data_IF_424494970013
#
_entry.id   IF_424494970013
#
_cell.length_a   1.000
_cell.length_b   1.000
_cell.length_c   1.000
_cell.angle_alpha   90.00
_cell.angle_beta   90.00
_cell.angle_gamma   90.00
#
_symmetry.space_group_name_H-M   'P 1'
#
loop_
_entity.id
_entity.type
_entity.pdbx_description
1 polymer ?
#
# COMPACT_ATOMS: atom_id res chain seq x y z
N UNK A 1 -25.49 -9.00 -20.21
CA UNK A 1 -24.31 -8.07 -20.14
C UNK A 1 -24.32 -7.34 -18.97
N UNK A 2 -23.18 -7.71 -17.84
CA UNK A 2 -23.45 -6.91 -16.56
C UNK A 2 -22.41 -5.39 -17.06
N UNK A 3 -23.26 -4.13 -17.24
CA UNK A 3 -22.52 -3.41 -17.41
C UNK A 3 -21.65 -2.69 -16.21
N UNK A 4 -20.60 -2.62 -16.37
CA UNK A 4 -19.38 -2.59 -15.52
C UNK A 4 -19.61 -0.72 -15.07
N UNK A 5 -20.86 -0.58 -14.26
CA UNK A 5 -20.94 1.03 -13.87
C UNK A 5 -19.73 1.20 -12.83
N UNK A 6 -18.44 2.10 -13.76
CA UNK A 6 -17.67 2.29 -12.58
C UNK A 6 -18.07 3.48 -11.60
N UNK A 7 -18.34 2.97 -10.38
CA UNK A 7 -17.91 3.58 -9.51
C UNK A 7 -17.58 5.00 -8.99
N UNK A 8 -18.13 6.25 -9.55
CA UNK A 8 -17.32 7.30 -9.26
C UNK A 8 -17.49 7.75 -7.49
N UNK A 9 -16.60 6.85 -6.73
CA UNK A 9 -16.19 7.59 -5.50
C UNK A 9 -15.51 8.08 -5.22
N UNK A 10 -15.86 9.38 -4.30
CA UNK A 10 -14.91 10.79 -4.12
C UNK A 10 -13.77 10.57 -3.29
N UNK A 11 -13.00 11.45 -3.61
CA UNK A 11 -11.75 11.67 -2.98
C UNK A 11 -12.07 12.33 -1.48
N UNK A 12 -12.08 11.66 -0.56
CA UNK A 12 -12.33 11.99 0.86
C UNK A 12 -11.56 12.91 1.61
N UNK A 13 -9.98 12.32 1.33
CA UNK A 13 -8.72 12.65 1.79
C UNK A 13 -8.75 13.78 1.72
N UNK A 14 -8.64 14.12 0.36
CA UNK A 14 -8.72 15.73 -0.18
C UNK A 14 -7.51 16.38 -0.28
N UNK A 15 -6.51 15.61 0.51
CA UNK A 15 -4.93 15.84 1.04
C UNK A 15 -5.11 16.50 2.68
N UNK A 16 -6.14 16.34 2.92
CA UNK A 16 -6.54 16.76 4.47
C UNK A 16 -6.26 14.92 5.19
N UNK A 17 -4.97 15.07 5.53
CA UNK A 17 -5.36 13.82 6.15
C UNK A 17 -5.34 13.55 7.39
N UNK A 18 -5.49 14.85 7.98
CA UNK A 18 -5.64 14.98 9.79
C UNK A 18 -7.50 15.09 9.75
N UNK A 19 -7.94 13.82 9.32
CA UNK A 19 -9.57 13.76 9.20
C UNK A 19 -9.73 14.80 10.49
N UNK A 20 -11.19 15.17 10.17
CA UNK A 20 -11.78 15.82 11.33
C UNK A 20 -12.71 15.22 12.52
N UNK A 21 -13.13 13.18 11.51
CA UNK A 21 -13.49 12.49 12.28
C UNK A 21 -12.62 11.58 13.29
N UNK A 22 -11.28 11.98 12.60
CA UNK A 22 -10.15 10.85 13.90
C UNK A 22 -9.61 9.87 13.10
N UNK A 23 -10.23 9.42 12.06
CA UNK A 23 -10.05 8.46 11.64
C UNK A 23 -8.99 8.09 11.20
N UNK A 24 -8.45 6.42 10.80
CA UNK A 24 -7.61 5.94 10.82
C UNK A 24 -7.39 5.83 9.56
N UNK A 25 -6.35 6.26 8.15
CA UNK A 25 -6.38 6.76 6.98
C UNK A 25 -5.16 5.74 6.29
N UNK A 26 -5.50 5.32 5.49
CA UNK A 26 -4.35 4.08 4.89
C UNK A 26 -3.91 4.64 3.33
N UNK A 27 -2.93 4.57 2.66
CA UNK A 27 -2.96 4.66 1.60
C UNK A 27 -2.44 3.02 1.16
N UNK A 28 -3.03 2.82 -0.09
CA UNK A 28 -2.45 1.71 -0.44
C UNK A 28 -2.27 1.82 -2.33
N UNK A 29 -1.48 1.23 -3.06
CA UNK A 29 -1.08 1.03 -4.18
C UNK A 29 -0.17 -0.02 -4.58
N UNK A 30 0.24 0.02 -5.85
CA UNK A 30 0.85 -0.94 -6.27
C UNK A 30 1.66 -0.92 -7.11
N UNK A 31 3.40 -0.77 -7.18
CA UNK A 31 4.29 -0.97 -8.07
C UNK A 31 4.81 -2.32 -8.37
N UNK A 32 5.63 -2.19 -9.73
CA UNK A 32 6.21 -3.30 -10.15
C UNK A 32 7.83 -3.30 -9.61
N UNK A 33 8.10 -4.62 -9.74
CA UNK A 33 9.52 -4.83 -9.42
C UNK A 33 10.25 -5.78 -10.49
N UNK A 34 11.39 -5.53 -10.38
CA UNK A 34 12.06 -6.98 -11.71
C UNK A 34 11.81 -7.99 -11.24
N UNK A 35 11.79 -9.09 -12.12
CA UNK A 35 11.87 -10.04 -11.76
C UNK A 35 12.42 -11.19 -11.45
N UNK A 36 12.61 -11.87 -10.35
CA UNK A 36 13.87 -12.74 -10.44
C UNK A 36 13.80 -13.88 -10.71
N UNK A 37 15.56 -14.80 -11.21
CA UNK A 37 15.74 -15.78 -11.61
C UNK A 37 14.69 -16.84 -12.19
N UNK A 38 14.12 -17.18 -10.97
CA UNK A 38 12.74 -18.53 -10.94
C UNK A 38 11.51 -17.73 -11.88
N UNK A 39 11.53 -16.90 -12.10
CA UNK A 39 10.02 -16.00 -12.61
C UNK A 39 10.16 -15.38 -14.40
N UNK A 40 9.08 -15.98 -15.31
CA UNK A 40 9.37 -15.89 -16.64
C UNK A 40 9.06 -14.44 -16.77
N UNK A 41 8.24 -14.04 -16.22
CA UNK A 41 7.74 -12.37 -16.44
C UNK A 41 8.83 -11.61 -16.53
N UNK A 42 8.54 -10.52 -16.93
CA UNK A 42 9.52 -9.76 -16.89
C UNK A 42 9.74 -8.72 -15.51
N UNK A 43 8.61 -8.98 -14.78
CA UNK A 43 8.49 -8.14 -13.76
C UNK A 43 7.32 -9.15 -12.47
N UNK A 44 7.49 -8.84 -11.05
CA UNK A 44 6.49 -9.00 -10.54
C UNK A 44 5.72 -7.81 -9.58
N UNK A 45 4.44 -7.71 -8.97
CA UNK A 45 3.77 -6.81 -8.40
C UNK A 45 3.82 -6.79 -6.86
N UNK A 46 4.59 -5.45 -6.45
CA UNK A 46 4.15 -5.47 -4.98
C UNK A 46 2.76 -4.69 -4.76
N UNK A 47 2.20 -4.78 -4.18
CA UNK A 47 0.96 -4.25 -3.33
C UNK A 47 1.54 -4.01 -1.55
N UNK A 48 1.02 -2.65 -1.01
CA UNK A 48 1.19 -2.18 0.02
C UNK A 48 0.19 -1.46 0.75
N UNK A 49 0.33 -1.75 1.72
CA UNK A 49 -1.01 -1.14 2.95
C UNK A 49 0.04 0.12 3.85
N UNK A 50 -0.12 1.54 3.83
CA UNK A 50 0.53 2.28 4.85
C UNK A 50 -0.59 2.93 5.53
N UNK A 51 -0.45 3.02 6.78
CA UNK A 51 -0.10 3.67 7.42
C UNK A 51 -0.49 5.42 7.77
N UNK A 52 -1.03 6.47 7.14
CA UNK A 52 -0.62 7.46 6.90
C UNK A 52 0.04 8.46 8.47
N UNK A 53 -0.92 8.15 9.34
CA UNK A 53 -0.29 8.97 10.76
C UNK A 53 0.89 8.76 10.91
N UNK A 54 1.59 7.24 11.08
CA UNK A 54 2.53 6.85 11.84
C UNK A 54 3.83 6.25 10.31
N UNK A 55 3.14 6.71 9.06
CA UNK A 55 3.84 5.91 8.22
C UNK A 55 4.85 4.58 8.38
N UNK A 56 3.92 3.67 9.28
CA UNK A 56 4.12 2.22 9.39
C UNK A 56 3.68 1.11 7.84
N UNK A 57 4.44 0.33 7.98
CA UNK A 57 3.28 -0.22 5.91
C UNK A 57 2.86 -1.34 7.38
N UNK A 58 1.80 -1.51 7.51
CA UNK A 58 0.96 -2.56 7.62
C UNK A 58 0.73 -4.05 7.12
N UNK A 59 0.73 -3.82 6.00
CA UNK A 59 0.77 -5.35 5.15
C UNK A 59 1.27 -4.83 3.69
N UNK A 60 1.64 -6.09 2.92
CA UNK A 60 2.06 -5.91 1.52
C UNK A 60 1.82 -7.69 1.13
N UNK A 61 1.61 -7.20 0.08
CA UNK A 61 1.70 -8.97 -1.28
C UNK A 61 2.49 -9.12 -2.41
N UNK A 62 3.05 -9.83 -2.88
CA UNK A 62 3.39 -10.04 -4.20
C UNK A 62 3.49 -11.33 -5.06
N UNK A 63 2.69 -10.99 -6.33
CA UNK A 63 2.11 -11.28 -7.29
C UNK A 63 2.86 -11.01 -8.62
N UNK A 64 2.48 -12.52 -9.28
CA UNK A 64 3.19 -12.80 -10.74
C UNK A 64 1.73 -11.93 -11.50
N UNK A 65 0.80 -11.16 -11.06
CA UNK A 65 -0.18 -10.07 -11.68
C UNK A 65 -0.75 -9.18 -10.93
N UNK A 66 -0.99 -8.27 -11.87
CA UNK A 66 -1.61 -6.92 -11.30
C UNK A 66 -3.18 -6.98 -11.57
N UNK A 67 -3.44 -7.46 -10.73
CA UNK A 67 -5.08 -7.83 -10.72
C UNK A 67 -5.45 -8.06 -9.32
N UNK A 68 -6.90 -8.13 -9.50
CA UNK A 68 -7.94 -7.37 -8.00
C UNK A 68 -7.32 -8.66 -7.04
N UNK A 69 -6.93 -10.03 -7.24
CA UNK A 69 -6.54 -10.60 -6.76
C UNK A 69 -5.35 -10.18 -5.68
N UNK A 70 -4.20 -9.85 -5.93
CA UNK A 70 -3.51 -8.74 -5.60
C UNK A 70 -3.64 -8.06 -4.45
N UNK A 71 -4.78 -7.35 -4.23
CA UNK A 71 -5.22 -6.22 -3.64
C UNK A 71 -5.68 -6.92 -2.60
N UNK A 72 -7.05 -8.04 -2.99
CA UNK A 72 -7.66 -8.59 -2.29
C UNK A 72 -6.88 -9.32 -1.29
N UNK A 73 -6.22 -10.13 -1.45
CA UNK A 73 -4.70 -10.69 -0.74
C UNK A 73 -4.10 -9.86 0.55
N UNK A 74 -3.91 -8.76 0.09
CA UNK A 74 -3.56 -7.88 0.98
C UNK A 74 -4.00 -7.30 1.74
N UNK A 75 -5.66 -7.36 1.67
CA UNK A 75 -6.75 -6.37 2.53
C UNK A 75 -7.27 -8.02 3.37
N UNK A 76 -7.09 -8.84 2.86
CA UNK A 76 -7.35 -10.43 3.81
C UNK A 76 -6.73 -10.19 4.66
N UNK A 77 -5.19 -10.22 4.83
CA UNK A 77 -4.45 -9.98 5.38
C UNK A 77 -4.60 -8.59 6.56
N UNK A 78 -4.43 -7.75 5.91
CA UNK A 78 -4.72 -6.29 6.81
C UNK A 78 -5.11 -6.32 7.63
N UNK A 79 -4.98 -6.12 9.47
CA UNK A 79 -5.74 -6.24 10.07
C UNK A 79 -6.43 -4.71 10.60
N UNK A 80 -7.11 -3.70 10.31
CA UNK A 80 -7.20 -2.32 11.05
C UNK A 80 -7.75 -3.02 12.08
N UNK A 81 -6.86 -2.00 12.94
CA UNK A 81 -7.62 -1.54 14.56
C UNK A 81 -9.02 -1.58 15.20
N UNK A 82 -9.10 -0.58 14.44
CA UNK A 82 -10.32 0.08 14.89
C UNK A 82 -11.21 0.06 13.92
N UNK A 83 -12.18 0.37 13.63
CA UNK A 83 -13.54 0.50 12.97
C UNK A 83 -13.73 1.68 12.51
N UNK A 84 -14.34 1.73 11.23
CA UNK A 84 -14.19 3.19 10.03
C UNK A 84 -12.84 3.87 10.11
N UNK A 85 -12.32 3.40 9.69
CA UNK A 85 -10.83 3.84 8.46
C UNK A 85 -11.17 4.06 7.65
N UNK A 86 -10.57 4.74 6.78
CA UNK A 86 -10.39 5.00 5.28
C UNK A 86 -9.25 4.26 4.81
N UNK A 87 -9.61 3.78 3.40
CA UNK A 87 -8.39 3.36 2.90
C UNK A 87 -8.15 4.44 1.44
N UNK A 88 -7.07 4.51 1.27
CA UNK A 88 -7.04 5.96 0.02
C UNK A 88 -6.33 5.50 -1.14
N UNK A 89 -6.68 5.34 -2.22
CA UNK A 89 -5.80 4.89 -3.62
C UNK A 89 -5.42 5.80 -4.41
N UNK A 90 -5.06 5.72 -6.26
CA UNK A 90 -5.45 5.95 -7.76
C UNK A 90 -6.63 5.56 -7.64
N UNK A 91 -6.93 5.51 -8.84
CA UNK A 91 -8.35 5.20 -10.05
C UNK A 91 -7.67 3.70 -10.67
N UNK A 92 -6.88 2.78 -10.17
CA UNK A 92 -6.54 1.26 -10.82
C UNK A 92 -8.01 0.57 -10.62
N UNK A 93 -8.14 -0.42 -11.41
CA UNK A 93 -9.44 -0.40 -12.18
C UNK A 93 -8.90 -2.07 -10.72
N UNK A 94 -8.55 -2.22 -9.82
CA UNK A 94 -8.63 -3.04 -8.88
C UNK A 94 -9.40 -2.57 -7.73
N UNK A 95 -9.16 -1.02 -7.43
CA UNK A 95 -9.85 -0.24 -6.27
C UNK A 95 -10.87 0.28 -6.61
N UNK A 96 -11.66 0.12 -7.87
CA UNK A 96 -12.81 0.65 -8.67
C UNK A 96 -13.49 -0.50 -8.60
N UNK A 97 -13.50 -1.55 -8.63
CA UNK A 97 -14.12 -2.75 -8.78
C UNK A 97 -15.31 -2.80 -7.13
N UNK A 98 -15.98 -3.32 -7.43
CA UNK A 98 -17.07 -3.42 -6.33
C UNK A 98 -16.90 -4.47 -5.25
N UNK A 99 -15.97 -5.15 -5.61
CA UNK A 99 -15.96 -6.48 -4.89
C UNK A 99 -15.12 -5.96 -3.82
N UNK A 100 -13.82 -5.26 -4.20
CA UNK A 100 -13.09 -4.60 -3.45
C UNK A 100 -14.05 -3.38 -2.51
N UNK A 101 -14.59 -2.86 -2.99
CA UNK A 101 -15.39 -1.85 -2.47
C UNK A 101 -16.32 -2.45 -1.15
N UNK A 102 -16.96 -3.32 -1.65
CA UNK A 102 -18.03 -4.28 -0.87
C UNK A 102 -16.83 -4.90 0.38
N UNK A 103 -15.83 -5.44 -0.15
CA UNK A 103 -14.76 -5.88 1.02
C UNK A 103 -14.41 -4.86 2.21
N UNK A 104 -14.02 -3.68 1.70
CA UNK A 104 -13.71 -2.73 2.51
C UNK A 104 -14.88 -2.28 3.46
N UNK A 105 -15.99 -2.00 3.10
CA UNK A 105 -17.46 -1.85 3.76
C UNK A 105 -17.63 -2.83 4.91
N UNK A 106 -17.68 -4.10 4.24
CA UNK A 106 -17.78 -5.17 5.27
C UNK A 106 -16.75 -5.23 6.38
N UNK A 107 -15.77 -4.75 6.34
CA UNK A 107 -14.75 -4.42 7.12
C UNK A 107 -14.77 -3.29 7.91
N UNK A 108 -15.76 -2.42 7.89
CA UNK A 108 -16.04 -0.59 8.53
C UNK A 108 -15.26 -0.11 8.09
N UNK A 109 -14.34 0.03 7.28
CA UNK A 109 -14.10 1.37 6.23
C UNK A 109 -14.35 1.49 5.11
N UNK A 110 -14.12 2.74 4.49
CA UNK A 110 -14.84 3.64 3.46
C UNK A 110 -13.31 3.52 2.41
N UNK A 111 -13.67 3.59 0.81
CA UNK A 111 -12.67 3.67 -0.05
C UNK A 111 -12.72 5.26 0.01
N UNK A 112 -11.61 5.86 -0.72
CA UNK A 112 -11.63 6.95 -1.11
C UNK A 112 -10.48 7.14 -2.26
N UNK A 113 -10.99 7.65 -3.54
CA UNK A 113 -10.27 7.73 -4.75
C UNK A 113 -9.33 9.08 -4.75
N UNK A 114 -8.32 9.13 -5.25
CA UNK A 114 -7.44 10.32 -5.44
C UNK A 114 -8.03 11.04 -6.57
N UNK A 115 -8.26 12.16 -6.76
CA UNK A 115 -8.75 13.16 -8.31
C UNK A 115 -8.04 12.34 -9.37
N UNK A 116 -8.71 12.03 -10.76
CA UNK A 116 -8.93 11.51 -11.95
C UNK A 116 -7.25 12.24 -12.37
N UNK A 117 -5.83 12.27 -12.68
CA UNK A 117 -4.71 12.58 -13.57
C UNK A 117 -4.47 13.60 -12.14
N UNK A 118 -4.54 12.81 -10.87
CA UNK A 118 -4.09 13.47 -9.87
C UNK A 118 -3.01 12.96 -9.45
N UNK A 119 -1.75 12.29 -9.70
CA UNK A 119 -0.82 11.01 -8.74
C UNK A 119 -0.31 12.01 -7.10
N UNK A 120 -0.34 13.13 -6.99
CA UNK A 120 -0.39 13.80 -5.87
C UNK A 120 -0.91 13.73 -4.71
N UNK A 121 -2.09 13.04 -4.97
CA UNK A 121 -2.88 12.61 -4.06
C UNK A 121 -3.53 11.32 -3.42
N UNK A 122 -1.78 10.37 -3.93
CA UNK A 122 -1.42 9.26 -3.36
C UNK A 122 -0.11 8.90 -2.70
N UNK A 123 0.58 10.38 -2.91
CA UNK A 123 1.87 10.75 -2.44
C UNK A 123 2.31 9.12 -1.30
N UNK A 124 2.02 9.06 -0.29
CA UNK A 124 2.63 7.85 0.68
C UNK A 124 2.75 6.84 0.36
N UNK A 125 1.85 6.17 -1.19
CA UNK A 125 2.35 5.06 -1.75
C UNK A 125 3.80 5.37 -2.28
N UNK A 126 3.72 6.51 -3.20
CA UNK A 126 4.63 6.17 -4.02
C UNK A 126 6.10 6.85 -3.47
N UNK A 127 5.78 7.53 -2.89
CA UNK A 127 7.20 7.97 -2.29
C UNK A 127 7.81 6.52 -1.24
N UNK A 128 6.95 6.06 -0.35
CA UNK A 128 7.21 5.04 -0.25
C UNK A 128 7.59 3.89 -1.06
N UNK A 129 7.36 3.64 -2.20
CA UNK A 129 8.10 3.09 -3.00
C UNK A 129 9.21 3.74 -3.78
N UNK A 130 9.42 4.27 -3.95
CA UNK A 130 11.14 5.32 -4.09
C UNK A 130 11.75 4.93 -2.92
N UNK A 131 11.11 5.16 -1.94
CA UNK A 131 12.61 4.87 -0.56
C UNK A 131 12.95 3.16 -1.01
N UNK A 132 11.92 2.44 -0.67
CA UNK A 132 12.02 0.72 -1.18
C UNK A 132 12.96 0.92 -2.44
N UNK A 133 12.70 1.25 -3.33
CA UNK A 133 13.60 1.34 -4.89
C UNK A 133 14.68 1.46 -4.40
N UNK A 134 15.18 2.44 -3.71
CA UNK A 134 16.38 3.18 -3.78
C UNK A 134 17.27 2.56 -2.59
N UNK A 135 16.71 2.60 -1.11
CA UNK A 135 17.36 1.81 -0.14
C UNK A 135 17.76 0.18 -0.33
N UNK A 136 17.25 -0.51 -0.75
CA UNK A 136 17.07 -2.02 -1.53
C UNK A 136 16.88 -2.75 -2.71
N UNK A 137 15.91 -2.19 -3.05
CA UNK A 137 15.67 -3.01 -4.53
C UNK A 137 16.37 -2.66 -5.70
N UNK A 138 17.16 -1.64 -5.76
CA UNK A 138 17.73 -0.85 -6.70
C UNK A 138 19.23 -2.05 -6.79
N UNK A 139 19.67 -2.29 -5.66
CA UNK A 139 20.95 -2.95 -5.31
C UNK A 139 21.01 -4.33 -5.70
N UNK A 140 19.95 -5.27 -6.09
CA UNK A 140 19.64 -6.57 -5.63
C UNK A 140 20.05 -6.93 -7.00
N UNK A 141 20.95 -8.35 -7.41
CA UNK A 141 21.01 -9.06 -8.29
C UNK A 141 20.14 -10.06 -8.69
N UNK A 142 18.84 -9.82 -9.41
CA UNK A 142 17.39 -10.20 -9.51
C UNK A 142 18.24 -11.86 -10.19
N UNK A 143 19.14 -11.94 -11.19
CA UNK A 143 19.94 -13.08 -11.46
C UNK A 143 20.03 -14.15 -10.63
N UNK A 144 20.76 -13.75 -9.40
CA UNK A 144 20.91 -14.59 -8.25
C UNK A 144 19.82 -15.24 -7.30
N UNK A 145 18.89 -14.19 -6.76
CA UNK A 145 18.05 -14.71 -5.98
C UNK A 145 16.47 -15.16 -6.77
N UNK A 146 15.86 -15.93 -5.84
CA UNK A 146 14.24 -16.29 -6.52
C UNK A 146 13.35 -15.32 -5.84
N UNK A 147 11.65 -16.10 -5.98
CA UNK A 147 10.71 -15.04 -5.71
C UNK A 147 10.67 -15.23 -4.05
N UNK A 148 10.87 -16.17 -3.76
CA UNK A 148 10.86 -16.60 -2.45
C UNK A 148 12.15 -15.50 -1.49
N UNK A 149 13.13 -15.57 -2.16
CA UNK A 149 13.97 -14.83 -1.53
C UNK A 149 13.86 -13.02 -1.78
N UNK A 150 13.13 -12.80 -2.37
CA UNK A 150 12.54 -11.38 -3.07
C UNK A 150 11.90 -10.85 -2.01
N UNK A 151 10.72 -11.99 -1.36
CA UNK A 151 9.59 -11.95 -0.20
C UNK A 151 10.35 -11.90 0.69
N UNK A 152 11.25 -12.66 1.35
CA UNK A 152 11.91 -12.45 2.51
C UNK A 152 12.91 -11.31 2.92
N UNK A 153 13.29 -11.12 1.44
CA UNK A 153 14.24 -9.31 1.52
C UNK A 153 12.89 -8.21 1.67
N UNK A 154 12.44 -8.09 0.77
CA UNK A 154 11.20 -7.33 1.32
C UNK A 154 10.58 -7.22 2.73
N UNK A 155 10.34 -8.31 2.89
CA UNK A 155 9.88 -8.22 4.75
C UNK A 155 11.01 -8.17 6.05
N UNK A 156 12.50 -8.17 5.05
CA UNK A 156 12.91 -7.98 6.35
C UNK A 156 13.38 -6.31 6.42
N UNK A 157 12.96 -5.53 4.79
CA UNK A 157 13.37 -4.47 4.88
C UNK A 157 12.25 -3.50 5.76
N UNK A 158 10.77 -4.26 5.58
CA UNK A 158 9.55 -3.61 5.98
C UNK A 158 9.77 -3.76 7.76
N UNK A 159 10.24 -4.59 8.00
CA UNK A 159 10.34 -4.70 9.25
C UNK A 159 11.79 -3.70 9.86
N UNK A 160 12.86 -3.85 9.15
CA UNK A 160 13.73 -2.89 9.43
C UNK A 160 13.15 -1.44 9.42
N UNK A 161 12.21 -0.78 8.11
CA UNK A 161 11.81 0.32 8.26
C UNK A 161 10.80 0.75 9.25
N UNK A 162 9.54 -0.27 9.81
CA UNK A 162 8.65 -0.02 10.67
C UNK A 162 9.66 0.48 12.25
N UNK A 163 10.97 -0.38 12.44
CA UNK A 163 11.71 -0.34 13.67
C UNK A 163 12.49 0.14 14.26
N UNK A 164 13.37 0.18 12.91
CA UNK A 164 14.82 0.95 13.67
C UNK A 164 15.06 2.34 11.98
N UNK A 165 14.12 2.85 10.80
CA UNK A 165 14.37 3.90 10.56
C UNK A 165 13.94 4.74 10.83
N UNK A 166 14.53 5.78 11.34
CA UNK A 166 13.90 7.24 11.72
C UNK A 166 13.97 7.88 10.92
N UNK A 167 12.49 8.92 10.80
CA UNK A 167 11.53 9.82 9.76
C UNK A 167 11.97 11.13 10.45
N UNK A 168 12.28 12.32 9.91
CA UNK A 168 12.26 13.57 10.38
C UNK A 168 10.50 14.07 10.14
N UNK A 169 10.20 13.64 9.48
CA UNK A 169 8.43 13.86 9.86
C UNK A 169 7.90 13.27 10.92
N UNK A 170 8.52 12.55 11.58
CA UNK A 170 7.66 11.50 12.69
C UNK A 170 8.56 12.20 13.86
N UNK A 171 9.54 13.20 14.01
CA UNK A 171 10.28 13.79 15.06
C UNK A 171 11.43 12.83 15.40
N UNK A 172 11.68 12.47 14.50
CA UNK A 172 12.99 11.58 14.21
C UNK A 172 12.69 10.40 15.11
N UNK A 173 11.72 9.44 15.03
CA UNK A 173 11.63 8.61 15.52
C UNK A 173 11.87 7.31 14.41
N UNK A 174 11.15 6.07 14.78
CA UNK A 174 10.74 5.02 13.61
C UNK A 174 9.16 5.17 13.91
N UNK A 175 8.28 4.76 12.50
CA UNK A 175 7.34 3.90 12.48
C UNK A 175 6.65 3.58 13.73
N UNK A 176 7.21 2.77 14.49
CA UNK A 176 6.74 1.41 15.69
C UNK A 176 6.50 2.73 16.47
N UNK A 177 7.68 3.37 17.26
CA UNK A 177 7.92 4.19 18.25
C UNK A 177 7.19 5.21 18.08
N UNK A 178 6.63 6.23 17.08
CA UNK A 178 5.73 6.91 17.21
C UNK A 178 4.74 6.33 16.80
N UNK A 179 3.78 5.17 16.58
CA UNK A 179 2.57 4.57 17.18
C UNK A 179 2.40 4.68 18.22
N UNK A 180 3.50 4.33 19.01
CA UNK A 180 3.26 3.69 20.80
C UNK A 180 3.08 5.11 21.51
N UNK A 181 3.02 6.52 20.86
CA UNK A 181 3.01 7.66 21.62
C UNK A 181 1.29 8.28 21.26
N UNK A 182 0.65 8.03 20.37
CA UNK A 182 -0.55 7.93 19.89
C UNK A 182 -2.04 7.01 20.70
#
# INVERSE_FOLDING_TARGET
EIKNTKFALPDIVKRDYNDKLNRNIFATDVTYIKAPRDVKENHVFLSVIIEHKTKKIRDFKLSLSNDLNLVMDNIKTFRSIDKDFVIHSDHGFQYTSKIYIDKINKMGGTVSLSRIGNSLDNREAEYWFSIIKSECLNELNYSKITLEDLKKIIADYIFWYNNYRIQSILNWKTPQQYAMML
#
